data_IF_868721556692
#
_entry.id   IF_868721556692
#
_cell.length_a   1.000
_cell.length_b   1.000
_cell.length_c   1.000
_cell.angle_alpha   90.00
_cell.angle_beta   90.00
_cell.angle_gamma   90.00
#
_symmetry.space_group_name_H-M   'P 1'
#
loop_
_entity.id
_entity.type
_entity.pdbx_description
1 polymer ?
#
# COMPACT_ATOMS: atom_id res chain seq x y z
N UNK A 1 1.20 -10.32 29.25
CA UNK A 1 1.33 -10.89 28.40
C UNK A 1 1.39 -10.95 27.86
N UNK A 2 1.21 -10.52 27.69
CA UNK A 2 0.96 -10.90 27.19
C UNK A 2 1.12 -11.71 26.90
N UNK A 3 1.40 -11.68 27.21
CA UNK A 3 1.68 -12.16 26.96
C UNK A 3 1.55 -12.64 26.13
N UNK A 4 1.91 -12.19 26.24
CA UNK A 4 1.26 -11.62 24.99
C UNK A 4 0.56 -12.47 24.65
N UNK A 5 -0.53 -12.53 24.24
CA UNK A 5 -1.09 -13.59 23.24
C UNK A 5 -0.59 -13.99 22.11
N UNK A 6 -1.10 -15.02 21.71
CA UNK A 6 -0.42 -15.74 20.86
C UNK A 6 -0.16 -15.08 19.43
N UNK A 7 1.28 -15.24 18.75
CA UNK A 7 1.25 -14.42 17.32
C UNK A 7 0.18 -14.45 16.56
N UNK A 8 -0.49 -15.56 16.47
CA UNK A 8 -1.57 -15.75 15.46
C UNK A 8 -2.85 -14.69 15.69
N UNK A 9 -3.18 -14.65 17.60
CA UNK A 9 -4.21 -13.64 17.85
C UNK A 9 -3.88 -12.12 17.33
N UNK A 10 -2.44 -11.71 17.28
CA UNK A 10 -2.34 -10.24 17.30
C UNK A 10 -1.73 -10.25 15.73
N UNK A 11 -2.40 -11.17 14.73
CA UNK A 11 -1.49 -10.75 13.72
C UNK A 11 -2.82 -10.12 12.99
N UNK A 12 -3.30 -9.53 11.94
CA UNK A 12 -3.79 -8.60 11.32
C UNK A 12 -3.78 -9.23 9.93
N UNK A 13 -4.83 -9.55 8.76
CA UNK A 13 -5.01 -9.95 7.94
C UNK A 13 -5.72 -9.24 6.46
N UNK A 14 -5.10 -9.19 5.30
CA UNK A 14 -5.41 -8.40 4.45
C UNK A 14 -6.15 -9.37 3.35
N UNK A 15 -6.83 -9.21 2.48
CA UNK A 15 -7.14 -9.83 1.76
C UNK A 15 -6.77 -9.45 0.13
N UNK A 16 -5.65 -9.73 -0.39
CA UNK A 16 -5.21 -9.24 -1.46
C UNK A 16 -5.97 -10.24 -2.52
N UNK A 17 -6.91 -9.64 -3.07
CA UNK A 17 -7.01 -10.71 -4.80
C UNK A 17 -5.68 -10.66 -5.70
N UNK A 18 -5.46 -12.17 -6.09
CA UNK A 18 -4.35 -12.00 -7.09
C UNK A 18 -4.48 -11.42 -8.55
N UNK A 19 -5.64 -10.58 -8.51
CA UNK A 19 -5.36 -9.53 -9.92
C UNK A 19 -4.89 -8.59 -9.91
N UNK A 20 -5.36 -8.23 -8.38
CA UNK A 20 -5.05 -6.80 -7.37
C UNK A 20 -3.28 -6.70 -7.19
N UNK A 21 -2.72 -8.09 -6.94
CA UNK A 21 -1.34 -8.29 -6.57
C UNK A 21 -0.34 -8.17 -8.26
N UNK A 22 -0.97 -8.53 -8.88
CA UNK A 22 -0.64 -8.85 -10.63
C UNK A 22 -0.58 -7.31 -10.85
N UNK A 23 -1.90 -7.08 -10.95
CA UNK A 23 -1.70 -5.19 -11.30
C UNK A 23 -0.41 -4.59 -10.37
N UNK A 24 -0.56 -4.95 -9.59
CA UNK A 24 1.07 -3.54 -8.42
C UNK A 24 1.72 -3.98 -8.83
N UNK A 25 2.61 -5.45 -9.71
CA UNK A 25 3.39 -5.88 -9.77
C UNK A 25 3.80 -5.52 -11.33
N UNK A 26 2.84 -5.31 -11.73
CA UNK A 26 2.61 -4.77 -13.25
C UNK A 26 3.30 -3.57 -13.35
N UNK A 27 2.58 -2.76 -12.34
CA UNK A 27 2.68 -1.05 -12.49
C UNK A 27 4.04 -0.78 -11.74
N UNK A 28 4.44 -1.48 -11.22
CA UNK A 28 6.05 -1.62 -10.29
C UNK A 28 7.30 -1.32 -11.18
N UNK A 29 6.88 -3.02 -12.12
CA UNK A 29 8.24 -2.77 -12.62
C UNK A 29 7.58 -1.86 -14.21
N UNK A 30 6.68 -1.49 -14.63
CA UNK A 30 6.61 -0.08 -15.70
C UNK A 30 6.95 1.00 -14.98
N UNK A 31 6.95 1.61 -14.15
CA UNK A 31 7.67 2.94 -13.56
C UNK A 31 8.82 2.66 -13.06
N UNK A 32 9.88 1.70 -12.91
CA UNK A 32 11.02 1.40 -12.04
C UNK A 32 11.75 2.51 -13.45
N UNK A 33 13.04 3.35 -12.73
CA UNK A 33 13.38 3.02 -11.15
C UNK A 33 12.44 3.64 -10.44
N UNK A 34 11.23 4.42 -10.55
CA UNK A 34 10.74 5.29 -9.98
C UNK A 34 9.84 4.76 -9.40
N UNK A 35 9.58 4.64 -8.03
CA UNK A 35 8.61 4.25 -7.14
C UNK A 35 7.03 4.67 -7.52
N UNK A 36 6.03 3.51 -8.07
CA UNK A 36 5.15 3.13 -8.35
C UNK A 36 4.02 4.04 -6.92
N UNK A 37 2.48 4.30 -7.44
CA UNK A 37 2.26 4.85 -6.22
C UNK A 37 0.64 4.52 -6.47
N UNK A 38 -0.73 3.96 -5.75
CA UNK A 38 -1.79 3.80 -6.13
C UNK A 38 -2.53 3.59 -4.61
N UNK A 39 -4.12 3.59 -4.90
CA UNK A 39 -5.01 3.14 -4.23
C UNK A 39 -6.04 2.05 -4.39
N UNK A 40 -6.22 1.55 -2.86
CA UNK A 40 -7.34 0.45 -3.44
C UNK A 40 -8.69 0.57 -2.75
N UNK A 41 -9.69 0.54 -3.23
CA UNK A 41 -11.02 1.49 -2.27
C UNK A 41 -11.53 0.26 -1.90
N UNK A 42 -12.68 0.28 -1.12
CA UNK A 42 -13.51 -0.93 -0.65
C UNK A 42 -14.43 -0.55 0.28
N UNK A 43 -14.87 -1.79 0.98
CA UNK A 43 -16.01 -1.25 2.22
C UNK A 43 -15.08 -2.51 3.15
N UNK A 44 -15.68 -2.06 4.74
CA UNK A 44 -15.73 -2.98 5.47
C UNK A 44 -14.17 -3.48 5.42
N UNK A 45 -12.94 -2.68 5.03
CA UNK A 45 -11.81 -2.98 5.09
C UNK A 45 -11.00 -4.44 3.73
N UNK A 46 -12.38 -4.24 3.10
CA UNK A 46 -12.27 -5.60 2.22
C UNK A 46 -12.18 -4.36 0.59
N UNK A 47 -11.23 -5.43 0.23
CA UNK A 47 -10.50 -4.59 -1.90
C UNK A 47 -11.24 -4.69 -2.14
N UNK A 48 -11.97 -3.80 -3.49
CA UNK A 48 -13.13 -3.85 -4.20
C UNK A 48 -12.64 -2.97 -5.84
N UNK A 49 -11.82 -2.22 -6.01
CA UNK A 49 -11.27 -1.25 -6.75
C UNK A 49 -10.19 -1.10 -6.50
N UNK A 50 -9.06 -1.27 -7.74
CA UNK A 50 -7.67 -0.85 -7.96
C UNK A 50 -7.79 0.57 -8.28
N UNK A 51 -6.53 1.79 -8.12
CA UNK A 51 -6.49 2.92 -9.01
C UNK A 51 -5.61 2.93 -8.79
N UNK A 52 -4.57 3.05 -10.18
CA UNK A 52 -3.14 3.35 -10.67
C UNK A 52 -3.35 4.92 -10.25
N UNK A 53 -2.09 5.47 -9.62
CA UNK A 53 -2.29 7.13 -9.41
C UNK A 53 -0.50 7.49 -10.31
N UNK A 54 -0.51 8.78 -10.21
CA UNK A 54 0.55 9.29 -10.67
C UNK A 54 1.69 9.76 -9.46
N UNK A 55 2.77 9.55 -9.55
CA UNK A 55 3.25 9.89 -8.32
C UNK A 55 4.29 11.09 -9.11
N UNK A 56 4.27 12.32 -8.03
CA UNK A 56 4.89 13.57 -8.52
C UNK A 56 5.51 14.09 -7.53
N UNK A 57 6.35 13.01 -7.16
CA UNK A 57 7.22 13.10 -6.54
C UNK A 57 8.90 12.94 -7.29
N UNK A 58 9.51 14.14 -6.88
CA UNK A 58 11.10 14.36 -7.69
C UNK A 58 11.92 13.11 -7.07
N UNK A 59 12.82 12.86 -7.98
CA UNK A 59 13.63 11.25 -7.63
C UNK A 59 12.81 9.52 -7.59
N UNK A 60 13.78 9.04 -7.44
CA UNK A 60 13.43 7.90 -6.98
C UNK A 60 13.37 6.88 -5.53
N UNK A 61 13.51 8.18 -4.67
CA UNK A 61 13.67 7.02 -3.45
C UNK A 61 12.29 7.59 -2.67
N UNK A 62 11.25 8.19 -3.15
CA UNK A 62 9.82 8.28 -2.41
C UNK A 62 8.93 8.58 -3.63
N UNK A 63 7.78 8.44 -2.80
CA UNK A 63 6.45 8.57 -3.44
C UNK A 63 5.61 10.02 -3.23
N UNK A 64 4.96 10.58 -3.94
CA UNK A 64 3.64 11.58 -3.61
C UNK A 64 2.66 11.08 -4.60
N UNK A 65 1.57 10.59 -4.16
CA UNK A 65 0.11 10.74 -5.29
C UNK A 65 0.31 12.17 -5.45
N UNK A 66 -0.04 12.29 -6.44
CA UNK A 66 -0.72 13.74 -7.29
C UNK A 66 -1.86 14.11 -6.51
N UNK A 67 -1.56 15.26 -5.85
CA UNK A 67 -2.73 15.85 -5.02
C UNK A 67 -3.95 16.16 -5.95
N UNK A 68 -4.30 16.38 -6.77
CA UNK A 68 -5.05 16.65 -8.11
C UNK A 68 -6.20 15.22 -7.42
N UNK A 69 -5.35 13.86 -8.06
CA UNK A 69 -5.86 12.82 -7.52
C UNK A 69 -6.61 12.35 -6.95
N UNK A 70 -5.42 12.60 -5.60
CA UNK A 70 -6.29 12.26 -4.72
C UNK A 70 -7.35 12.77 -4.38
N UNK A 71 -7.35 14.08 -4.37
CA UNK A 71 -8.24 14.57 -4.06
C UNK A 71 -9.93 14.76 -4.65
N UNK A 72 -9.55 14.46 -6.06
CA UNK A 72 -10.85 13.66 -6.71
C UNK A 72 -11.18 12.60 -6.32
N UNK A 73 -10.16 11.83 -6.12
CA UNK A 73 -10.67 10.15 -5.62
C UNK A 73 -11.57 10.08 -4.06
N UNK A 74 -11.06 10.85 -2.97
CA UNK A 74 -11.36 11.02 -1.88
C UNK A 74 -12.52 11.77 -1.83
N UNK A 75 -12.66 12.61 -2.52
CA UNK A 75 -13.99 14.18 -2.20
C UNK A 75 -15.21 13.48 -3.71
N UNK A 76 -14.44 12.94 -4.32
CA UNK A 76 -15.97 12.47 -5.64
C UNK A 76 -15.73 10.64 -5.69
N UNK A 77 -15.22 10.26 -6.19
CA UNK A 77 -15.33 9.33 -7.01
C UNK A 77 -15.70 8.32 -5.93
N UNK A 78 -14.90 7.86 -4.84
CA UNK A 78 -15.29 7.22 -4.01
C UNK A 78 -16.69 7.40 -3.23
N UNK A 79 -16.67 8.31 -2.60
CA UNK A 79 -18.18 8.63 -2.17
C UNK A 79 -19.34 8.43 -3.20
N UNK A 80 -19.33 8.27 -4.34
CA UNK A 80 -19.89 8.08 -5.33
C UNK A 80 -20.10 6.77 -5.38
N UNK A 81 -19.25 6.16 -5.48
CA UNK A 81 -19.57 4.31 -5.44
C UNK A 81 -19.66 4.04 -3.83
N UNK A 82 -19.37 4.49 -2.52
CA UNK A 82 -19.96 4.52 -1.27
C UNK A 82 -18.56 3.48 -1.12
N UNK A 83 -17.49 3.41 -1.43
CA UNK A 83 -16.44 3.06 -1.01
C UNK A 83 -15.51 4.14 -0.30
N UNK A 84 -13.86 3.54 0.12
CA UNK A 84 -13.50 4.51 1.06
C UNK A 84 -11.69 3.85 0.93
N UNK A 85 -10.69 4.55 1.04
CA UNK A 85 -9.13 4.13 0.45
C UNK A 85 -8.85 2.70 2.07
N UNK A 86 -8.73 1.89 1.45
CA UNK A 86 -8.53 0.40 2.27
C UNK A 86 -7.23 -0.32 2.20
N UNK A 87 -6.12 0.54 0.97
CA UNK A 87 -4.73 -0.04 1.39
C UNK A 87 -4.46 1.36 0.58
N UNK A 88 -3.35 1.40 0.57
CA UNK A 88 -2.42 2.61 -0.55
C UNK A 88 -1.31 1.43 -0.88
N UNK A 89 -0.93 1.50 -1.78
CA UNK A 89 0.10 0.91 -2.41
C UNK A 89 1.49 1.56 -2.77
N UNK A 90 2.37 1.00 -2.63
CA UNK A 90 3.87 1.46 -3.48
C UNK A 90 4.87 0.59 -3.47
N UNK A 91 5.87 1.14 -4.47
CA UNK A 91 7.11 -0.04 -5.04
C UNK A 91 8.44 0.35 -4.36
N UNK A 92 9.14 -0.47 -4.02
CA UNK A 92 10.64 -0.37 -3.26
C UNK A 92 11.20 -0.95 -5.09
N UNK A 93 11.89 -0.02 -6.12
CA UNK A 93 12.39 -0.56 -7.09
C UNK A 93 13.58 -1.47 -6.60
N UNK A 94 14.22 -0.86 -5.42
CA UNK A 94 15.75 -1.49 -5.43
C UNK A 94 16.06 -2.09 -3.82
N UNK A 95 15.01 -1.80 -2.99
CA UNK A 95 15.00 -2.03 -1.57
C UNK A 95 14.03 -2.88 -0.84
N UNK A 96 14.06 -3.69 0.42
CA UNK A 96 13.23 -4.73 0.55
C UNK A 96 12.15 -3.92 0.90
N UNK A 97 11.17 -5.37 1.06
CA UNK A 97 9.76 -4.48 1.24
C UNK A 97 9.51 -4.22 2.36
N UNK A 98 9.34 -3.29 2.62
CA UNK A 98 9.82 -2.96 4.45
C UNK A 98 9.70 -1.38 4.45
N UNK A 99 8.85 -0.54 5.28
CA UNK A 99 8.55 0.81 5.16
C UNK A 99 10.16 1.99 5.87
N UNK A 100 10.21 2.70 4.99
CA UNK A 100 11.22 3.13 5.12
C UNK A 100 11.39 4.60 6.33
N UNK A 101 12.16 5.25 6.86
CA UNK A 101 11.96 5.87 7.31
C UNK A 101 10.99 7.13 6.95
N UNK A 102 11.07 7.53 5.36
CA UNK A 102 10.17 8.55 5.04
C UNK A 102 8.89 8.08 5.03
N UNK A 103 8.94 6.80 4.44
CA UNK A 103 7.53 5.96 4.46
C UNK A 103 6.72 5.90 5.64
N UNK A 104 7.41 6.04 6.79
CA UNK A 104 6.33 6.41 8.26
C UNK A 104 6.17 7.69 7.99
N UNK A 105 7.04 8.24 8.06
CA UNK A 105 7.01 10.04 8.39
C UNK A 105 5.60 9.75 7.61
N UNK A 106 5.55 10.26 6.40
CA UNK A 106 4.25 10.29 5.14
C UNK A 106 3.15 9.43 5.45
N UNK A 107 2.88 8.48 6.14
CA UNK A 107 1.84 7.90 6.70
C UNK A 107 0.71 8.40 7.19
N UNK A 108 -0.40 9.06 6.29
CA UNK A 108 -1.21 9.83 6.58
C UNK A 108 -2.15 8.82 6.90
N UNK A 109 -2.55 8.02 6.67
CA UNK A 109 -4.00 7.45 7.28
C UNK A 109 -3.89 6.20 7.78
N UNK A 110 -3.96 6.29 8.72
CA UNK A 110 -3.62 5.40 10.00
C UNK A 110 -4.67 3.94 9.89
N UNK A 111 -5.72 4.54 9.38
CA UNK A 111 -6.72 3.26 8.62
C UNK A 111 -6.84 2.53 7.54
N UNK A 112 -5.41 2.91 6.67
CA UNK A 112 -5.42 2.01 5.63
C UNK A 112 -4.10 1.32 5.82
N UNK A 113 -4.33 -0.11 4.99
CA UNK A 113 -3.34 -1.23 5.02
C UNK A 113 -1.87 -0.52 4.19
N UNK A 114 -0.55 -0.43 4.33
CA UNK A 114 0.13 -0.07 3.35
C UNK A 114 0.62 -0.70 2.61
N UNK A 115 0.69 -1.11 1.31
CA UNK A 115 1.35 -2.22 0.41
C UNK A 115 2.49 -1.97 0.09
N UNK A 116 3.16 -2.50 -0.10
CA UNK A 116 4.90 -2.38 -0.85
C UNK A 116 5.19 -3.08 -1.25
N UNK A 117 5.69 -3.22 -2.50
CA UNK A 117 5.90 -4.07 -3.46
C UNK A 117 7.13 -3.83 -3.87
N UNK A 118 8.71 -4.63 -3.96
CA UNK A 118 9.53 -4.95 -3.51
C UNK A 118 10.05 -5.47 -5.22
N UNK A 119 10.67 -4.79 -5.83
CA UNK A 119 11.57 -5.30 -7.10
C UNK A 119 12.85 -5.49 -6.65
N UNK A 120 13.54 -5.84 -5.55
CA UNK A 120 14.86 -6.14 -5.01
C UNK A 120 15.42 -7.64 -5.81
N UNK A 121 14.79 -8.58 -5.55
CA UNK A 121 14.62 -9.31 -6.38
C UNK A 121 13.74 -9.57 -7.32
N UNK A 122 14.09 -9.13 -8.97
CA UNK A 122 13.02 -9.22 -10.29
C UNK A 122 12.84 -9.98 -10.82
N UNK A 123 13.44 -11.60 -10.03
CA UNK A 123 12.41 -12.82 -10.38
C UNK A 123 11.07 -12.97 -9.62
N UNK A 124 11.61 -12.44 -8.14
CA UNK A 124 10.20 -12.92 -7.43
C UNK A 124 10.25 -11.64 -6.43
N UNK A 125 9.04 -10.93 -6.92
CA UNK A 125 8.44 -9.70 -6.67
C UNK A 125 7.99 -9.78 -5.30
N UNK A 126 7.83 -8.98 -4.47
CA UNK A 126 7.68 -9.60 -3.43
C UNK A 126 6.72 -8.60 -2.48
N UNK A 127 5.26 -8.47 -2.22
CA UNK A 127 4.66 -7.51 -1.62
C UNK A 127 4.13 -8.07 -0.01
N UNK A 128 4.27 -7.00 0.48
CA UNK A 128 4.15 -7.02 1.86
C UNK A 128 2.91 -6.05 2.72
N UNK A 129 2.54 -6.40 3.73
CA UNK A 129 1.48 -5.42 4.15
C UNK A 129 1.34 -4.87 5.69
N UNK A 130 1.27 -3.34 6.25
CA UNK A 130 1.92 -3.09 7.09
C UNK A 130 0.79 -1.79 7.50
N UNK A 131 0.63 -2.10 9.01
CA UNK A 131 0.16 -1.26 9.43
C UNK A 131 1.00 -0.19 10.04
N UNK A 132 0.25 1.51 9.63
CA UNK A 132 1.44 2.49 10.27
C UNK A 132 0.83 3.81 11.57
N UNK A 133 1.23 3.28 12.48
CA UNK A 133 0.25 4.18 13.23
C UNK A 133 1.40 4.91 14.19
N UNK A 134 1.42 6.32 14.11
CA UNK A 134 2.38 7.17 15.07
C UNK A 134 3.44 6.61 15.35
N UNK A 135 3.82 6.48 13.73
CA UNK A 135 5.73 5.76 13.51
C UNK A 135 5.89 4.43 14.28
N UNK A 136 4.91 3.24 14.40
CA UNK A 136 4.77 2.45 15.01
C UNK A 136 4.45 1.17 13.36
N UNK A 137 5.21 0.19 13.29
CA UNK A 137 5.10 -0.52 11.75
C UNK A 137 4.49 -1.98 12.58
N UNK A 138 3.35 -2.02 12.23
CA UNK A 138 2.72 -3.59 12.52
C UNK A 138 2.46 -4.40 10.90
N UNK A 139 3.43 -5.28 10.60
CA UNK A 139 3.22 -6.39 9.75
C UNK A 139 1.61 -6.99 9.69
N UNK A 140 1.03 -6.55 8.13
CA UNK A 140 -0.34 -7.32 8.20
C UNK A 140 -0.17 -8.49 7.01
N UNK A 141 -0.61 -9.72 7.54
CA UNK A 141 -0.61 -11.00 6.38
C UNK A 141 -1.10 -10.68 5.43
N UNK A 142 -1.05 -10.50 4.23
CA UNK A 142 -2.03 -10.96 2.71
C UNK A 142 -2.19 -12.08 2.86
N UNK A 143 -3.58 -12.17 2.52
CA UNK A 143 -4.25 -13.56 2.01
C UNK A 143 -5.07 -13.41 0.66
N UNK A 144 -5.18 -14.58 0.16
CA UNK A 144 -5.71 -14.33 -1.40
C UNK A 144 -7.23 -14.30 -1.10
#
# INVERSE_FOLDING_TARGET
>A
MKTGGSPEAATEHFRLPTEMRAAIIAHAVREAPRECCGIIAGRHGLPMRLYETRNVAVGNRFYEIDPAQLIDLEFRELPEQETEIVAIYHSHPESPAYPSATDVELAFWPDAVFLICSLADRDRPEIRGFRIRDGAIDEVALAL
#
